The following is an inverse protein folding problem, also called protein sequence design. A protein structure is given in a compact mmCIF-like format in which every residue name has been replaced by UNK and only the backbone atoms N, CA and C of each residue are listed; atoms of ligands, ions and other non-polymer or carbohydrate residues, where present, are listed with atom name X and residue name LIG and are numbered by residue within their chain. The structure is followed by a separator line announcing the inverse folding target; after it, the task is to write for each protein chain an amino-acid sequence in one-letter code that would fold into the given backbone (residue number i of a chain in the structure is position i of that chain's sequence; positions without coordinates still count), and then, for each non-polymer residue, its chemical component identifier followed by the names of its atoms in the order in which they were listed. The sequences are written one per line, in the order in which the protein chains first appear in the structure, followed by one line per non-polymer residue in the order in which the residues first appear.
data_IF_791971358125
#
_entry.id   IF_791971358125
#
_cell.length_a   1.000
_cell.length_b   1.000
_cell.length_c   1.000
_cell.angle_alpha   90.00
_cell.angle_beta   90.00
_cell.angle_gamma   90.00
#
_symmetry.space_group_name_H-M   'P 1'
#
loop_
_entity.id
_entity.type
_entity.pdbx_description
1 polymer ?
#
# COMPACT_ATOMS: atom_id res chain seq x y z
N UNK A 1 8.28 20.64 -22.78
CA UNK A 1 7.81 19.60 -21.83
C UNK A 1 8.67 19.54 -21.50
N UNK A 2 8.67 18.60 -20.16
CA UNK A 2 10.27 18.21 -19.77
C UNK A 2 10.39 16.79 -19.83
N UNK A 3 11.91 16.36 -19.95
CA UNK A 3 12.13 15.45 -20.59
C UNK A 3 11.97 14.30 -19.18
N UNK A 4 11.26 13.29 -19.18
CA UNK A 4 11.61 11.83 -18.30
C UNK A 4 12.97 11.43 -18.56
N UNK A 5 13.83 12.22 -17.21
CA UNK A 5 15.13 11.44 -17.06
C UNK A 5 15.17 10.14 -16.02
N UNK A 6 16.01 9.41 -16.38
CA UNK A 6 16.01 7.98 -15.71
C UNK A 6 16.11 7.99 -14.61
N UNK A 7 16.78 9.33 -13.54
CA UNK A 7 16.83 9.75 -12.22
C UNK A 7 15.18 9.95 -11.38
N UNK A 8 14.27 10.71 -12.18
CA UNK A 8 12.48 10.20 -12.25
C UNK A 8 12.16 9.68 -12.17
N UNK A 9 12.49 8.17 -12.66
CA UNK A 9 12.02 6.43 -12.64
C UNK A 9 12.49 6.24 -11.51
N UNK A 10 13.75 6.26 -10.76
CA UNK A 10 14.26 5.79 -10.00
C UNK A 10 13.64 6.44 -8.87
N UNK A 11 13.91 7.86 -8.64
CA UNK A 11 12.66 8.26 -7.48
C UNK A 11 11.52 7.65 -7.17
N UNK A 12 10.04 7.87 -8.66
CA UNK A 12 9.31 7.28 -8.11
C UNK A 12 8.85 5.64 -8.29
N UNK A 13 9.83 5.24 -8.34
CA UNK A 13 10.03 3.49 -7.90
C UNK A 13 10.52 3.96 -6.72
N UNK A 14 11.40 4.32 -6.22
CA UNK A 14 11.40 4.20 -4.75
C UNK A 14 10.69 4.84 -3.72
N UNK A 15 9.77 5.93 -4.04
CA UNK A 15 8.58 6.06 -3.21
C UNK A 15 7.52 5.12 -3.40
N UNK A 16 7.24 4.24 -4.70
CA UNK A 16 6.32 3.55 -4.53
C UNK A 16 7.28 2.25 -3.47
N UNK A 17 7.89 2.29 -3.71
CA UNK A 17 8.50 0.72 -2.62
C UNK A 17 8.04 1.67 -1.08
N UNK A 18 8.57 2.51 -0.69
CA UNK A 18 8.37 3.08 0.81
C UNK A 18 6.68 3.37 0.77
N UNK A 19 5.92 3.24 0.04
CA UNK A 19 4.60 3.09 0.22
C UNK A 19 4.26 1.41 0.32
N UNK A 20 4.27 0.90 -0.35
CA UNK A 20 3.66 -0.81 -1.15
C UNK A 20 4.26 -1.74 0.11
N UNK A 21 5.72 -1.26 0.16
CA UNK A 21 6.06 -2.59 1.05
C UNK A 21 5.32 -2.44 2.62
N UNK A 22 5.56 -1.26 3.38
CA UNK A 22 4.79 -1.83 4.74
C UNK A 22 3.53 -1.86 4.96
N UNK A 23 2.69 -1.46 3.68
CA UNK A 23 1.32 -2.30 3.68
C UNK A 23 1.11 -3.57 3.17
N UNK A 24 1.70 -4.34 2.47
CA UNK A 24 1.69 -5.58 2.00
C UNK A 24 2.47 -6.27 3.36
N UNK A 25 3.41 -5.53 4.44
CA UNK A 25 3.86 -6.00 5.72
C UNK A 25 2.33 -6.40 6.71
N UNK A 26 1.74 -5.25 6.92
CA UNK A 26 0.50 -4.78 7.38
C UNK A 26 -0.45 -6.40 6.70
N UNK A 27 -1.29 -6.20 5.79
CA UNK A 27 -1.95 -7.16 5.20
C UNK A 27 -1.74 -8.43 4.90
N UNK A 28 -0.66 -8.55 5.33
CA UNK A 28 -0.16 -10.05 5.40
C UNK A 28 0.11 -10.40 6.94
N UNK A 29 -0.32 -9.35 7.62
CA UNK A 29 -0.18 -9.66 9.51
C UNK A 29 -1.75 -9.80 9.58
N UNK A 30 -2.68 -8.76 9.12
CA UNK A 30 -3.88 -8.74 9.61
C UNK A 30 -5.00 -10.09 8.65
N UNK A 31 -4.59 -10.64 8.22
CA UNK A 31 -4.91 -11.62 7.18
C UNK A 31 -5.73 -11.64 5.86
N UNK A 32 -5.15 -10.43 5.37
CA UNK A 32 -5.39 -9.72 4.08
C UNK A 32 -4.65 -9.77 2.99
N UNK A 33 -4.97 -10.03 1.76
CA UNK A 33 -4.22 -10.47 0.64
C UNK A 33 -3.78 -9.39 0.47
N UNK A 34 -1.79 -9.62 0.69
CA UNK A 34 -1.06 -8.37 0.69
C UNK A 34 -0.53 -8.15 -0.80
N UNK A 35 -1.35 -8.08 -2.19
CA UNK A 35 -1.45 -7.64 -2.94
C UNK A 35 -2.48 -6.40 -3.08
N UNK A 36 -3.11 -6.10 -1.95
CA UNK A 36 -4.42 -5.12 -1.62
C UNK A 36 -3.00 -3.65 -1.38
N UNK A 37 -1.66 -3.94 -1.22
CA UNK A 37 -1.23 -2.92 -0.86
C UNK A 37 -0.97 -2.00 -2.40
N UNK A 38 -0.77 -2.98 -3.10
CA UNK A 38 -0.51 -2.36 -4.66
C UNK A 38 -1.62 -1.12 -5.02
N UNK A 39 -3.11 -1.67 -4.58
CA UNK A 39 -3.76 -0.12 -4.73
C UNK A 39 -3.46 0.73 -3.96
N UNK A 40 -2.95 0.96 -3.12
CA UNK A 40 -1.68 2.12 -2.48
C UNK A 40 -1.52 3.27 -2.87
N UNK A 41 -1.07 2.50 -4.28
CA UNK A 41 -0.45 3.88 -5.12
C UNK A 41 -1.39 4.84 -5.71
N UNK A 42 -2.75 4.09 -5.55
CA UNK A 42 -4.19 4.79 -6.23
C UNK A 42 -4.25 6.32 -5.30
N UNK A 43 -4.03 7.23 -5.04
CA UNK A 43 -4.15 8.37 -4.13
C UNK A 43 -5.92 7.76 -3.49
N UNK A 44 -7.43 8.31 -4.11
CA UNK A 44 -8.53 7.97 -3.55
C UNK A 44 -8.74 6.31 -3.11
N UNK A 45 -7.90 5.25 -4.22
CA UNK A 45 -8.25 3.84 -3.21
C UNK A 45 -7.91 3.76 -2.30
N UNK A 46 -6.58 4.46 -1.83
CA UNK A 46 -5.60 4.28 -0.67
C UNK A 46 -6.83 4.66 0.68
N UNK A 47 -7.07 6.03 -0.07
CA UNK A 47 -8.23 6.29 1.63
C UNK A 47 -9.11 5.41 1.27
N UNK A 48 -10.15 5.13 0.37
CA UNK A 48 -11.10 3.86 0.76
C UNK A 48 -10.49 2.71 1.20
N UNK A 49 -9.96 2.56 0.74
CA UNK A 49 -9.24 1.04 1.50
C UNK A 49 -9.08 0.95 2.87
N UNK A 50 -8.15 1.93 3.34
CA UNK A 50 -7.57 2.22 4.71
C UNK A 50 -9.12 2.69 5.60
N UNK A 51 -9.98 3.46 5.16
CA UNK A 51 -11.56 3.20 5.71
C UNK A 51 -12.02 2.29 5.73
N UNK A 52 -11.77 0.93 5.08
CA UNK A 52 -12.33 0.08 4.99
C UNK A 52 -11.72 -1.18 6.02
N UNK A 53 -10.16 -0.97 5.74
CA UNK A 53 -9.08 -1.24 6.74
C UNK A 53 -9.42 -1.37 8.48
N UNK A 54 -9.46 -0.26 8.40
CA UNK A 54 -9.82 0.60 10.12
C UNK A 54 -11.16 0.24 10.74
N UNK A 55 -12.06 0.31 9.78
CA UNK A 55 -13.61 -0.69 10.88
C UNK A 55 -13.78 -2.15 10.54
N UNK A 56 -12.43 -2.56 9.76
CA UNK A 56 -13.10 -4.07 9.28
C UNK A 56 -12.61 -4.64 10.79
N UNK A 57 -13.31 -6.18 10.78
CA UNK A 57 -12.89 -7.15 12.64
C UNK A 57 -11.61 -7.20 11.76
N UNK A 58 -10.68 -6.87 12.85
CA UNK A 58 -9.31 -7.58 13.45
C UNK A 58 -9.61 -9.13 13.69
N UNK A 59 -9.26 -10.37 13.32
CA UNK A 59 -9.28 -11.38 14.05
C UNK A 59 -9.04 -11.28 15.52
N UNK A 60 -9.27 -12.13 16.12
CA UNK A 60 -8.98 -12.06 17.93
C UNK A 60 -7.79 -12.66 17.50
N UNK A 61 -6.73 -13.02 18.37
CA UNK A 61 -5.87 -14.20 18.56
C UNK A 61 -7.06 -15.17 19.34
N UNK A 62 -7.12 -16.05 18.31
CA UNK A 62 -7.83 -17.47 19.10
C UNK A 62 -6.30 -17.91 20.07
N UNK A 63 -6.18 -17.76 21.93
CA UNK A 63 -5.86 -18.54 22.47
C UNK A 63 -6.53 -19.41 22.75
#
# INVERSE_FOLDING_TARGET
MGQIGIWQIGIVAFYAALLVIPFWRIFKRSGWPPALSLLMAVPLVNVVLLWIFAFSKWKPKSD
#
